data_IF_975997923140
#
_entry.id   IF_975997923140
#
_cell.length_a   1.000
_cell.length_b   1.000
_cell.length_c   1.000
_cell.angle_alpha   90.00
_cell.angle_beta   90.00
_cell.angle_gamma   90.00
#
_symmetry.space_group_name_H-M   'P 1'
#
loop_
_entity.id
_entity.type
_entity.pdbx_description
1 polymer ?
#
# COMPACT_ATOMS: atom_id res chain seq x y z
N UNK A 1 -31.15 27.93 43.63
CA UNK A 1 -30.92 27.28 42.44
C UNK A 1 -29.57 27.51 42.38
N UNK A 2 -28.68 26.88 42.42
CA UNK A 2 -26.90 26.95 41.79
C UNK A 2 -26.89 26.29 40.51
N UNK A 3 -26.79 27.02 39.52
CA UNK A 3 -26.41 26.47 37.89
C UNK A 3 -24.83 25.82 38.15
N UNK A 4 -24.62 24.85 38.22
CA UNK A 4 -23.51 24.13 38.62
C UNK A 4 -23.08 24.05 37.26
N UNK A 5 -22.07 24.94 36.19
CA UNK A 5 -21.17 25.30 35.48
C UNK A 5 -20.27 24.31 35.30
N UNK A 6 -20.32 23.28 34.40
CA UNK A 6 -18.98 21.95 34.54
C UNK A 6 -18.59 22.08 33.22
N UNK A 7 -17.37 23.22 33.46
CA UNK A 7 -16.54 23.68 32.49
C UNK A 7 -15.30 22.64 32.61
N UNK A 8 -15.86 21.37 32.31
CA UNK A 8 -14.70 20.21 32.21
C UNK A 8 -14.06 20.23 30.93
N UNK A 9 -12.19 20.85 30.80
CA UNK A 9 -11.98 21.07 29.64
C UNK A 9 -10.90 19.61 29.06
N UNK A 10 -11.67 18.31 29.78
CA UNK A 10 -11.30 17.01 29.20
C UNK A 10 -12.64 16.66 28.31
N UNK A 11 -13.23 17.04 27.73
CA UNK A 11 -14.20 16.62 26.64
C UNK A 11 -12.81 16.25 25.58
N UNK A 12 -12.60 15.48 25.00
CA UNK A 12 -11.76 14.43 24.37
C UNK A 12 -12.28 15.00 23.28
N UNK A 13 -12.59 15.92 22.45
CA UNK A 13 -13.19 16.36 21.01
C UNK A 13 -12.45 15.14 20.10
N UNK A 14 -13.88 13.70 20.09
CA UNK A 14 -12.80 12.99 18.50
C UNK A 14 -12.80 13.87 17.70
N UNK A 15 -11.50 13.79 17.00
CA UNK A 15 -10.83 14.03 15.85
C UNK A 15 -11.20 12.98 14.96
N UNK A 16 -12.31 12.98 14.44
CA UNK A 16 -13.00 12.06 13.35
C UNK A 16 -12.71 12.55 11.89
N UNK A 17 -12.15 11.88 11.44
CA UNK A 17 -11.36 12.31 9.92
C UNK A 17 -12.86 11.97 9.27
N UNK A 18 -12.87 13.37 8.82
CA UNK A 18 -14.27 13.47 7.62
C UNK A 18 -13.98 12.41 6.70
N UNK A 19 -15.23 11.59 6.56
CA UNK A 19 -15.77 10.83 6.16
C UNK A 19 -15.48 11.04 4.13
N UNK A 20 -15.35 12.11 4.28
CA UNK A 20 -15.44 12.56 2.44
C UNK A 20 -14.00 12.39 2.20
N UNK A 21 -12.73 12.47 2.93
CA UNK A 21 -11.27 12.22 2.87
C UNK A 21 -11.30 10.50 2.46
N UNK A 22 -12.16 9.60 3.04
CA UNK A 22 -12.00 7.94 2.42
C UNK A 22 -12.85 8.17 1.07
N UNK A 23 -13.57 8.66 1.00
CA UNK A 23 -14.66 8.88 -0.53
C UNK A 23 -13.63 9.09 -1.32
N UNK A 24 -12.89 10.18 -1.40
CA UNK A 24 -12.11 10.66 -2.22
C UNK A 24 -10.57 9.20 -2.63
N UNK A 25 -10.59 8.98 -1.64
CA UNK A 25 -9.51 8.08 -1.71
C UNK A 25 -10.29 6.27 -2.26
N UNK A 26 -10.99 6.12 -2.04
CA UNK A 26 -11.66 5.34 -2.69
C UNK A 26 -12.13 5.70 -4.02
N UNK A 27 -12.39 6.96 -4.44
CA UNK A 27 -13.01 7.79 -5.81
C UNK A 27 -11.11 6.82 -6.73
N UNK A 28 -9.92 7.63 -5.98
CA UNK A 28 -8.71 6.92 -6.99
C UNK A 28 -8.49 5.71 -6.54
N UNK A 29 -8.45 4.89 -5.52
CA UNK A 29 -8.63 3.45 -5.82
C UNK A 29 -9.27 2.77 -7.38
N UNK A 30 -10.24 3.26 -7.35
CA UNK A 30 -11.19 2.82 -8.47
C UNK A 30 -10.63 3.18 -9.77
N UNK A 31 -10.24 4.00 -9.50
CA UNK A 31 -9.86 4.82 -10.96
C UNK A 31 -8.37 4.42 -11.30
N UNK A 32 -7.75 3.51 -10.29
CA UNK A 32 -6.24 3.26 -10.59
C UNK A 32 -6.71 1.69 -10.75
N UNK A 33 -7.54 1.26 -10.55
CA UNK A 33 -8.08 -0.31 -10.66
C UNK A 33 -8.46 -0.47 -12.13
N UNK A 34 -9.24 0.58 -13.01
CA UNK A 34 -9.92 0.67 -14.09
C UNK A 34 -8.14 1.00 -14.74
N UNK A 35 -7.35 1.76 -14.16
CA UNK A 35 -5.99 1.54 -15.16
C UNK A 35 -5.17 0.70 -14.76
N UNK A 36 -5.57 -0.34 -13.94
CA UNK A 36 -4.86 -1.88 -13.88
C UNK A 36 -5.49 -2.80 -15.40
N UNK A 37 -6.81 -2.92 -15.29
CA UNK A 37 -7.70 -3.44 -16.38
C UNK A 37 -7.56 -2.84 -17.98
N UNK A 38 -6.79 -1.93 -18.08
CA UNK A 38 -6.44 -0.82 -19.36
C UNK A 38 -5.22 -1.52 -19.57
N UNK A 39 -4.34 -1.39 -18.52
CA UNK A 39 -2.89 -2.30 -19.01
C UNK A 39 -2.74 -3.09 -19.01
N UNK A 40 -3.63 -4.18 -18.53
CA UNK A 40 -3.78 -5.72 -18.42
C UNK A 40 -4.31 -5.55 -20.14
N UNK A 41 -5.09 -5.22 -20.97
CA UNK A 41 -5.22 -5.20 -22.36
C UNK A 41 -4.79 -4.87 -23.11
N UNK A 42 -4.00 -4.01 -23.24
CA UNK A 42 -2.86 -3.69 -23.53
C UNK A 42 -1.39 -4.36 -23.59
N UNK A 43 -1.31 -5.25 -22.79
CA UNK A 43 -0.50 -6.58 -22.20
C UNK A 43 0.61 -7.10 -22.98
N UNK A 44 -0.44 -7.61 -24.64
CA UNK A 44 0.08 -8.12 -26.14
C UNK A 44 0.98 -6.70 -26.95
N UNK A 45 0.84 -5.76 -26.67
CA UNK A 45 2.23 -4.84 -27.20
C UNK A 45 2.92 -4.54 -26.05
N UNK A 46 2.67 -4.50 -24.75
CA UNK A 46 3.75 -4.36 -24.22
C UNK A 46 4.76 -5.41 -23.42
N UNK A 47 4.63 -6.63 -24.22
CA UNK A 47 5.69 -8.01 -24.05
C UNK A 47 6.13 -7.87 -22.70
N UNK A 48 7.09 -7.68 -22.58
CA UNK A 48 8.56 -8.09 -21.93
C UNK A 48 7.71 -6.86 -20.05
N UNK A 49 7.35 -5.75 -20.86
CA UNK A 49 6.93 -4.47 -19.84
C UNK A 49 5.85 -4.12 -19.33
N UNK A 50 5.27 -5.44 -19.95
CA UNK A 50 3.79 -5.29 -18.93
C UNK A 50 3.76 -5.91 -17.35
N UNK A 51 5.18 -6.68 -17.41
CA UNK A 51 4.80 -6.96 -15.69
C UNK A 51 5.51 -5.76 -14.77
N UNK A 52 6.65 -5.40 -14.95
CA UNK A 52 7.17 -3.78 -14.69
C UNK A 52 5.92 -2.60 -14.57
N UNK A 53 5.13 -2.51 -15.37
CA UNK A 53 4.11 -1.20 -15.59
C UNK A 53 3.26 -1.75 -14.31
N UNK A 54 3.07 -3.28 -14.57
CA UNK A 54 1.61 -3.79 -13.90
C UNK A 54 2.53 -3.78 -12.05
N UNK A 55 3.39 -4.20 -11.46
CA UNK A 55 4.08 -3.63 -10.36
C UNK A 55 3.99 -2.63 -10.14
N UNK A 56 4.21 -1.72 -11.39
CA UNK A 56 4.27 -0.34 -10.49
C UNK A 56 2.89 0.52 -10.65
N UNK A 57 2.03 0.30 -11.10
CA UNK A 57 0.74 0.47 -10.75
C UNK A 57 -0.08 0.01 -9.50
N UNK A 58 0.59 -1.23 -8.76
CA UNK A 58 -0.04 -2.12 -7.72
C UNK A 58 1.09 -1.17 -6.61
N UNK A 59 1.95 -0.37 -7.38
CA UNK A 59 2.86 -0.05 -5.95
C UNK A 59 2.22 1.28 -5.47
N UNK A 60 1.76 1.72 -6.18
CA UNK A 60 0.69 3.24 -6.08
C UNK A 60 -0.42 2.96 -5.76
N UNK A 61 -0.91 1.67 -5.89
CA UNK A 61 -2.53 1.66 -5.26
C UNK A 61 -1.59 0.96 -3.72
N UNK A 62 -1.18 0.76 -3.63
CA UNK A 62 -0.69 -0.21 -2.29
C UNK A 62 -0.45 1.25 -1.37
N UNK A 63 0.62 2.02 -1.70
CA UNK A 63 0.99 3.43 -1.71
C UNK A 63 -0.07 3.87 -0.64
N UNK A 64 -0.95 4.01 -1.55
CA UNK A 64 -2.71 5.12 -1.70
C UNK A 64 -3.51 4.39 -0.06
N UNK A 65 -3.46 2.94 -0.15
CA UNK A 65 -4.00 2.00 1.13
C UNK A 65 -3.36 2.41 2.40
N UNK A 66 -2.05 2.39 2.15
CA UNK A 66 -1.37 2.11 3.78
C UNK A 66 -1.12 3.87 3.83
N UNK A 67 -1.25 4.32 3.29
CA UNK A 67 -1.19 5.97 4.08
C UNK A 67 -2.65 6.35 4.57
N UNK A 68 -3.49 6.38 3.85
CA UNK A 68 -4.75 6.18 4.20
C UNK A 68 -5.75 5.45 4.98
N UNK A 69 -5.77 4.01 4.85
CA UNK A 69 -6.65 2.99 5.09
C UNK A 69 -6.16 2.24 6.59
N UNK A 70 -4.65 2.21 6.45
CA UNK A 70 -3.93 1.63 7.39
C UNK A 70 -3.57 2.56 8.71
N UNK A 71 -4.03 4.34 8.24
CA UNK A 71 -3.59 5.66 9.09
C UNK A 71 -2.37 5.53 8.64
N UNK A 72 -1.34 5.31 8.65
CA UNK A 72 -0.13 5.12 8.88
C UNK A 72 0.29 6.76 8.77
N UNK A 73 -0.44 7.44 7.85
CA UNK A 73 -0.02 8.92 8.17
C UNK A 73 -0.27 9.63 9.34
N UNK A 74 -1.79 9.31 10.00
CA UNK A 74 -2.10 9.98 11.37
C UNK A 74 -1.57 8.94 11.98
N UNK A 75 -0.90 8.00 12.00
CA UNK A 75 -0.04 7.25 13.61
C UNK A 75 1.22 7.56 13.65
N UNK A 76 1.70 7.07 14.81
CA UNK A 76 2.69 7.30 15.82
C UNK A 76 3.79 7.25 14.54
N UNK A 77 5.16 7.52 15.03
CA UNK A 77 6.42 7.33 13.68
C UNK A 77 7.07 5.95 14.18
N UNK A 78 6.57 5.17 14.86
CA UNK A 78 7.64 4.12 15.35
C UNK A 78 6.70 3.37 14.44
N UNK A 79 5.25 3.24 14.43
CA UNK A 79 4.32 2.32 13.74
C UNK A 79 5.02 2.57 12.29
N UNK A 80 4.97 3.95 11.65
CA UNK A 80 5.85 3.80 10.37
C UNK A 80 7.06 3.38 9.80
N UNK A 81 8.21 3.29 10.98
CA UNK A 81 8.76 2.41 10.78
C UNK A 81 9.22 1.22 10.96
N UNK A 82 8.27 0.36 11.47
CA UNK A 82 7.91 -0.97 11.61
C UNK A 82 7.70 -1.65 10.43
N UNK A 83 6.86 -0.41 9.82
CA UNK A 83 6.03 -1.27 8.55
C UNK A 83 7.22 -0.83 7.15
N UNK A 84 8.07 0.20 7.38
CA UNK A 84 8.84 0.37 6.96
C UNK A 84 10.66 -0.85 6.68
N UNK A 85 10.11 -1.51 8.27
CA UNK A 85 11.48 -2.63 8.39
C UNK A 85 10.68 -3.90 7.24
N UNK A 86 9.40 -3.91 7.72
CA UNK A 86 8.89 -5.13 6.93
C UNK A 86 9.25 -5.16 5.39
N UNK A 87 8.74 -3.81 5.00
CA UNK A 87 9.11 -3.77 3.06
C UNK A 87 10.57 -3.83 2.76
N UNK A 88 11.76 -3.49 3.84
CA UNK A 88 13.19 -3.81 3.47
C UNK A 88 13.51 -5.46 3.87
N UNK A 89 12.61 -6.32 4.82
CA UNK A 89 13.18 -7.48 4.90
C UNK A 89 12.11 -8.60 3.51
N UNK A 90 11.10 -7.54 2.92
CA UNK A 90 10.38 -8.20 1.82
C UNK A 90 11.49 -8.02 0.61
N UNK A 91 11.56 -7.21 0.92
CA UNK A 91 13.00 -7.06 -0.32
C UNK A 91 14.02 -7.61 -0.52
N UNK A 92 15.20 -7.72 0.89
CA UNK A 92 16.11 -8.92 0.97
C UNK A 92 15.87 -10.07 0.81
N UNK A 93 14.53 -10.79 1.13
CA UNK A 93 14.19 -11.60 0.85
C UNK A 93 13.96 -12.28 -0.01
N UNK A 94 13.34 -11.03 -0.81
CA UNK A 94 12.85 -11.33 -2.71
C UNK A 94 14.21 -11.29 -3.74
N UNK A 95 15.15 -10.47 -3.05
CA UNK A 95 16.84 -10.15 -3.64
C UNK A 95 17.52 -11.85 -3.68
N UNK A 96 17.13 -12.45 -2.59
CA UNK A 96 17.91 -13.85 -2.12
C UNK A 96 17.11 -14.67 -2.80
N UNK A 97 15.58 -14.76 -2.80
CA UNK A 97 15.19 -15.67 -3.81
C UNK A 97 15.02 -15.49 -5.37
N UNK A 98 15.51 -14.01 -5.68
CA UNK A 98 15.34 -13.87 -7.08
C UNK A 98 17.20 -14.75 -7.92
N UNK A 99 17.79 -14.25 -6.30
CA UNK A 99 19.47 -15.07 -7.00
C UNK A 99 19.58 -16.48 -6.89
N UNK A 100 18.98 -17.28 -5.99
CA UNK A 100 18.79 -18.74 -6.01
C UNK A 100 18.11 -18.93 -7.53
N UNK A 101 16.81 -18.38 -8.13
CA UNK A 101 16.49 -18.78 -9.29
C UNK A 101 17.68 -18.69 -10.44
N UNK A 102 18.35 -17.68 -10.39
CA UNK A 102 19.24 -17.13 -11.20
C UNK A 102 20.67 -18.26 -11.13
N UNK A 103 21.01 -18.63 -9.71
CA UNK A 103 22.27 -19.25 -9.55
C UNK A 103 21.93 -20.93 -10.14
N UNK A 104 20.33 -21.25 -9.68
CA UNK A 104 20.00 -22.82 -10.18
C UNK A 104 20.60 -22.91 -11.67
N UNK A 105 21.53 -23.64 -11.85
CA UNK A 105 21.78 -24.63 -12.98
C UNK A 105 20.73 -25.20 -13.53
N UNK A 106 20.17 -25.60 -14.32
CA UNK A 106 19.52 -26.36 -15.41
C UNK A 106 19.80 -27.68 -15.18
N UNK A 107 19.19 -28.54 -14.31
CA UNK A 107 19.60 -29.76 -14.11
C UNK A 107 18.24 -30.48 -14.60
N UNK A 108 18.82 -30.81 -16.18
CA UNK A 108 17.63 -31.12 -17.29
C UNK A 108 17.69 -32.76 -16.52
N UNK A 109 17.11 -32.94 -15.61
CA UNK A 109 16.74 -34.50 -15.41
C UNK A 109 17.19 -35.08 -16.89
N UNK A 110 17.83 -36.52 -16.87
CA UNK A 110 17.76 -37.56 -18.39
C UNK A 110 16.87 -38.40 -18.67
N UNK A 111 15.80 -38.28 -17.70
CA UNK A 111 14.32 -38.81 -17.28
C UNK A 111 13.19 -38.41 -18.16
#
# INVERSE_FOLDING_TARGET
MAQHNDNNPNVLHPHITPLATYFKVAMALFGLTFLTIIAHHFRANLGALAAPVAFLIALVKATLVCLWFMHLKDDTKINRFVFASGFFFLALLFVICAMDIATRVLEVSPL
#
